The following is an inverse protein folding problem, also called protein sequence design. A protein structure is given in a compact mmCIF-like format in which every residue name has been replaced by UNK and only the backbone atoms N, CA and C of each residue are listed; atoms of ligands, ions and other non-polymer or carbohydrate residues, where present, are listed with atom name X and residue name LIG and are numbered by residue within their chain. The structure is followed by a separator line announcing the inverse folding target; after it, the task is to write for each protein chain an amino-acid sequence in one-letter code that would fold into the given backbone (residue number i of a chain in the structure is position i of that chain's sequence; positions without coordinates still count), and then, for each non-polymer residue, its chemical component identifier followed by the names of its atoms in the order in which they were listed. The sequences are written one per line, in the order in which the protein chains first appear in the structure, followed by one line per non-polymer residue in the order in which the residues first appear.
data_IF_152265103632
#
_entry.id   IF_152265103632
#
_cell.length_a   1.000
_cell.length_b   1.000
_cell.length_c   1.000
_cell.angle_alpha   90.00
_cell.angle_beta   90.00
_cell.angle_gamma   90.00
#
_symmetry.space_group_name_H-M   'P 1'
#
loop_
_entity.id
_entity.type
_entity.pdbx_description
1 polymer ?
#
# COMPACT_ATOMS: atom_id res chain seq x y z
N UNK A 1 27.96 25.00 38.83
CA UNK A 1 26.94 23.44 38.47
C UNK A 1 27.17 23.17 36.89
N UNK A 2 27.36 22.20 36.74
CA UNK A 2 27.65 21.55 35.07
C UNK A 2 26.51 21.46 34.45
N UNK A 3 25.96 22.46 33.98
CA UNK A 3 24.69 21.46 33.37
C UNK A 3 24.49 20.91 31.89
N UNK A 4 24.57 19.37 32.45
CA UNK A 4 24.06 18.19 31.77
C UNK A 4 22.80 18.47 30.93
N UNK A 5 22.55 19.13 29.39
CA UNK A 5 21.76 18.87 28.56
C UNK A 5 20.74 17.24 28.36
N UNK A 6 20.16 17.17 29.23
CA UNK A 6 19.58 15.38 28.73
C UNK A 6 18.97 15.50 27.78
N UNK A 7 19.05 14.66 25.87
CA UNK A 7 18.49 14.63 25.39
C UNK A 7 17.67 13.81 25.19
N UNK A 8 16.29 14.17 25.80
CA UNK A 8 14.71 13.70 25.64
C UNK A 8 14.23 13.29 24.28
N UNK A 9 15.40 13.11 23.35
CA UNK A 9 14.52 12.80 21.83
C UNK A 9 14.56 11.30 21.66
N UNK A 10 13.00 10.89 21.56
CA UNK A 10 13.31 9.18 21.32
C UNK A 10 14.14 9.03 20.12
N UNK A 11 15.14 7.82 20.43
CA UNK A 11 15.51 6.82 19.77
C UNK A 11 15.30 6.41 19.25
N UNK A 12 14.82 6.19 17.89
CA UNK A 12 14.71 4.80 17.64
C UNK A 12 15.49 4.04 16.91
N UNK A 13 15.71 2.76 16.93
CA UNK A 13 16.27 1.60 16.12
C UNK A 13 16.71 1.50 14.96
N UNK A 14 17.71 2.27 14.17
CA UNK A 14 17.63 2.58 12.69
C UNK A 14 17.68 1.14 12.07
N UNK A 15 17.77 -0.13 12.71
CA UNK A 15 17.61 -1.47 11.97
C UNK A 15 16.25 -1.65 11.96
N UNK A 16 15.42 -1.35 12.84
CA UNK A 16 14.21 -1.28 12.95
C UNK A 16 13.39 -0.26 11.97
N UNK A 17 13.89 0.60 12.14
CA UNK A 17 13.84 1.74 10.99
C UNK A 17 13.67 1.28 9.53
N UNK A 18 14.85 0.80 9.04
CA UNK A 18 14.93 0.09 7.90
C UNK A 18 14.41 -1.03 7.55
N UNK A 19 13.80 -1.65 8.50
CA UNK A 19 13.00 -2.82 8.34
C UNK A 19 11.45 -2.62 7.90
N UNK A 20 11.14 -1.24 8.61
CA UNK A 20 9.78 -0.98 8.40
C UNK A 20 9.35 -0.11 7.33
N UNK A 21 10.57 0.33 6.75
CA UNK A 21 10.50 0.74 5.05
C UNK A 21 10.01 -0.05 4.30
N UNK A 22 11.36 -1.09 4.03
CA UNK A 22 11.30 -1.70 3.31
C UNK A 22 9.78 -2.48 3.45
N UNK A 23 8.76 -2.75 4.73
CA UNK A 23 7.64 -3.19 4.66
C UNK A 23 6.82 -2.16 3.85
N UNK A 24 6.51 -0.96 4.23
CA UNK A 24 5.84 0.17 3.69
C UNK A 24 6.25 0.55 2.44
N UNK A 25 7.21 0.36 2.00
CA UNK A 25 7.16 0.09 0.46
C UNK A 25 6.60 -1.19 -0.05
N UNK A 26 7.09 -2.42 0.28
CA UNK A 26 5.64 -3.50 -0.16
C UNK A 26 4.09 -3.18 -0.53
N UNK A 27 4.10 -2.51 1.00
CA UNK A 27 2.68 -1.92 1.17
C UNK A 27 2.13 -0.96 -0.15
N UNK A 28 3.31 -0.15 -0.66
CA UNK A 28 2.87 1.04 -1.56
C UNK A 28 2.55 0.08 -2.74
N UNK A 29 3.83 -1.40 -2.90
CA UNK A 29 3.41 -1.85 -4.17
C UNK A 29 2.43 -2.03 -4.67
N UNK A 30 1.92 -2.66 -3.36
CA UNK A 30 0.20 -3.36 -3.59
C UNK A 30 -0.52 -2.40 -3.59
N UNK A 31 -0.89 -1.37 -3.72
CA UNK A 31 -1.41 -0.11 -3.50
C UNK A 31 -1.42 0.31 -5.16
N UNK A 32 -0.35 0.37 -5.27
CA UNK A 32 0.38 0.88 -7.15
C UNK A 32 -0.73 -0.26 -7.58
N UNK A 33 -0.59 -1.38 -7.51
CA UNK A 33 -0.72 -2.82 -8.37
C UNK A 33 -2.15 -2.80 -8.48
N UNK A 34 -3.04 -2.36 -6.99
CA UNK A 34 -4.14 -2.67 -7.09
C UNK A 34 -4.59 -1.05 -8.20
N UNK A 35 -4.31 0.11 -8.00
CA UNK A 35 -4.63 0.89 -8.64
C UNK A 35 -4.68 0.91 -10.30
N UNK A 36 -3.49 0.44 -10.87
CA UNK A 36 -3.21 -0.18 -12.27
C UNK A 36 -4.08 -1.15 -12.89
N UNK A 37 -4.59 -2.09 -11.82
CA UNK A 37 -5.63 -3.00 -12.44
C UNK A 37 -6.62 -2.79 -12.72
N UNK A 38 -7.47 -1.54 -11.42
CA UNK A 38 -8.26 -1.20 -11.94
C UNK A 38 -8.85 -0.38 -13.02
N UNK A 39 -7.70 0.71 -13.14
CA UNK A 39 -7.25 1.31 -14.70
C UNK A 39 -7.54 0.01 -15.51
N UNK A 40 -6.89 -0.90 -15.68
CA UNK A 40 -7.03 -1.58 -16.46
C UNK A 40 -8.62 -2.48 -16.77
N UNK A 41 -9.01 -2.51 -15.86
CA UNK A 41 -10.13 -3.10 -15.66
C UNK A 41 -11.11 -2.46 -16.40
N UNK A 42 -11.58 -0.65 -15.78
CA UNK A 42 -12.36 0.08 -16.39
C UNK A 42 -12.05 0.16 -17.83
N UNK A 43 -10.55 -0.06 -18.65
CA UNK A 43 -10.82 -0.08 -19.86
C UNK A 43 -10.93 -1.08 -20.74
N UNK A 44 -10.89 -2.31 -20.27
CA UNK A 44 -12.00 -3.61 -20.43
C UNK A 44 -13.25 -3.95 -20.91
N UNK A 45 -13.97 -3.35 -19.61
CA UNK A 45 -15.33 -2.86 -19.52
C UNK A 45 -15.83 -1.34 -20.61
N UNK A 46 -14.75 -0.78 -21.32
CA UNK A 46 -15.04 0.47 -22.07
C UNK A 46 -14.57 -0.40 -23.06
N UNK A 47 -14.49 -1.68 -23.63
CA UNK A 47 -13.86 -2.59 -24.75
C UNK A 47 -14.99 -3.74 -24.63
N UNK A 48 -15.90 -4.09 -23.70
CA UNK A 48 -16.98 -5.03 -23.54
C UNK A 48 -15.90 -5.86 -23.65
N UNK A 49 -15.23 -6.82 -22.89
CA UNK A 49 -14.51 -7.53 -23.05
C UNK A 49 -14.82 -8.42 -21.41
N UNK A 50 -15.73 -9.16 -21.21
CA UNK A 50 -16.06 -9.59 -19.73
C UNK A 50 -15.12 -10.58 -19.26
N UNK A 51 -14.36 -11.18 -20.23
CA UNK A 51 -13.49 -12.11 -19.66
C UNK A 51 -12.34 -11.68 -18.97
N UNK A 52 -11.49 -10.18 -19.90
CA UNK A 52 -10.83 -9.63 -19.22
C UNK A 52 -11.20 -8.81 -18.01
N UNK A 53 -12.44 -8.51 -17.76
CA UNK A 53 -12.71 -7.88 -16.47
C UNK A 53 -13.24 -9.01 -15.55
N UNK A 54 -13.17 -10.07 -15.87
CA UNK A 54 -13.04 -11.10 -14.74
C UNK A 54 -11.69 -11.53 -13.81
N UNK A 55 -11.00 -11.79 -15.17
CA UNK A 55 -9.75 -11.87 -14.73
C UNK A 55 -8.92 -11.05 -14.02
N UNK A 56 -9.14 -9.45 -14.29
CA UNK A 56 -8.77 -8.86 -13.64
C UNK A 56 -9.37 -8.01 -12.32
N UNK A 57 -10.43 -8.62 -11.94
CA UNK A 57 -11.01 -8.46 -11.05
C UNK A 57 -11.08 -9.58 -9.94
N UNK A 58 -10.32 -10.80 -10.45
CA UNK A 58 -9.27 -11.92 -9.38
C UNK A 58 -8.48 -11.36 -8.92
N UNK A 59 -7.51 -10.59 -9.54
CA UNK A 59 -6.10 -10.07 -9.57
C UNK A 59 -6.41 -8.97 -8.70
N UNK A 60 -7.30 -7.86 -8.42
CA UNK A 60 -7.54 -6.91 -8.01
C UNK A 60 -7.84 -7.78 -6.37
N UNK A 61 -8.48 -8.41 -6.66
CA UNK A 61 -8.77 -9.41 -5.24
C UNK A 61 -7.71 -10.02 -4.26
N UNK A 62 -6.96 -10.72 -5.45
CA UNK A 62 -5.89 -11.41 -4.50
C UNK A 62 -4.99 -10.14 -4.35
N UNK A 63 -4.34 -8.90 -5.14
CA UNK A 63 -3.85 -7.98 -4.25
C UNK A 63 -4.14 -7.45 -2.77
N UNK A 64 -5.09 -7.34 -2.78
CA UNK A 64 -5.54 -6.87 -2.32
C UNK A 64 -5.72 -7.66 -0.76
N UNK A 65 -6.20 -9.20 -0.82
CA UNK A 65 -5.98 -10.10 -0.01
C UNK A 65 -4.70 -10.08 0.85
N UNK A 66 -3.38 -10.02 -0.13
CA UNK A 66 -2.20 -9.71 0.34
C UNK A 66 -1.53 -7.94 0.98
N UNK A 67 -2.40 -6.74 0.85
CA UNK A 67 -2.45 -5.70 1.04
C UNK A 67 -3.09 -6.48 2.83
N UNK A 68 -3.85 -6.36 2.90
CA UNK A 68 -4.74 -6.83 4.17
C UNK A 68 -3.98 -7.31 5.13
N UNK A 69 -3.28 -8.60 4.14
CA UNK A 69 -2.28 -9.38 5.47
C UNK A 69 -0.96 -8.74 6.02
N UNK A 70 -0.68 -8.35 4.96
CA UNK A 70 0.87 -7.45 5.29
C UNK A 70 0.27 -5.99 6.86
N UNK A 71 -1.07 -5.52 6.19
CA UNK A 71 -1.18 -4.65 7.17
C UNK A 71 -1.77 -4.88 8.50
N UNK A 72 -2.73 -6.61 8.69
CA UNK A 72 -2.57 -7.03 9.77
C UNK A 72 -1.41 -7.68 10.88
N UNK A 73 -0.34 -8.40 9.85
CA UNK A 73 0.64 -8.55 10.56
C UNK A 73 1.86 -7.49 10.89
N UNK A 74 1.54 -6.27 10.74
CA UNK A 74 2.79 -5.30 10.89
C UNK A 74 1.79 -3.93 11.94
N UNK A 75 1.80 -3.92 12.99
CA UNK A 75 0.48 -3.07 13.91
C UNK A 75 1.67 -1.27 13.50
N UNK A 76 2.18 -0.91 12.98
CA UNK A 76 2.40 -0.06 12.19
C UNK A 76 2.12 0.62 10.72
N UNK A 77 1.62 -0.23 10.42
CA UNK A 77 1.03 0.11 9.10
C UNK A 77 -0.63 0.44 9.11
N UNK A 78 -1.31 1.28 8.15
CA UNK A 78 -2.68 1.35 7.84
C UNK A 78 -3.00 1.44 6.74
N UNK A 79 -4.11 0.48 6.61
CA UNK A 79 -4.05 0.12 4.90
C UNK A 79 -4.56 1.87 4.55
N UNK A 80 -4.50 2.38 2.95
CA UNK A 80 -4.44 3.46 2.35
C UNK A 80 -5.51 3.38 1.28
N UNK A 81 -6.76 3.72 1.46
CA UNK A 81 -7.75 3.50 0.35
C UNK A 81 -7.68 4.26 -0.58
N UNK A 82 -7.34 5.68 -0.46
CA UNK A 82 -7.00 6.15 -1.30
C UNK A 82 -6.06 6.00 -2.61
N UNK A 83 -4.87 5.33 -1.78
CA UNK A 83 -4.20 4.69 -2.80
C UNK A 83 -4.31 3.56 -3.82
N UNK A 84 -5.23 3.13 -3.38
CA UNK A 84 -5.94 2.01 -4.49
C UNK A 84 -6.80 2.63 -5.51
N UNK A 85 -7.44 3.96 -5.45
CA UNK A 85 -8.55 4.50 -5.83
C UNK A 85 -7.79 4.94 -7.67
N UNK A 86 -8.37 5.34 -8.40
CA UNK A 86 -8.22 5.76 -9.83
C UNK A 86 -8.57 7.30 -9.64
N UNK A 87 -7.89 8.10 -10.11
CA UNK A 87 -7.83 9.70 -9.77
C UNK A 87 -8.35 9.77 -10.96
N UNK A 88 -9.87 10.50 -10.94
CA UNK A 88 -10.57 10.99 -11.69
C UNK A 88 -9.86 12.43 -11.85
N UNK A 89 -9.26 12.81 -12.92
CA UNK A 89 -9.28 14.47 -13.12
C UNK A 89 -10.92 15.10 -12.87
N UNK A 90 -11.67 15.92 -12.10
CA UNK A 90 -12.20 16.96 -12.76
C UNK A 90 -12.34 18.04 -13.77
#
# INVERSE_FOLDING_TARGET
MKGVSHNFQKHYDPKQAVKNAKIQQQQRYYERSIRRLKYKKELAERDEDPENVRKLNQSIRGYQAKLRKIVKDNDFLARQYDREQIVKED
#
